data_IF_531458486797
#
_entry.id   IF_531458486797
#
_cell.length_a   1.000
_cell.length_b   1.000
_cell.length_c   1.000
_cell.angle_alpha   90.00
_cell.angle_beta   90.00
_cell.angle_gamma   90.00
#
_symmetry.space_group_name_H-M   'P 1'
#
loop_
_entity.id
_entity.type
_entity.pdbx_description
1 polymer ?
#
# COMPACT_ATOMS: atom_id res chain seq x y z
N UNK A 1 9.19 -13.92 -14.52
CA UNK A 1 8.24 -12.32 -14.37
C UNK A 1 7.03 -12.27 -13.22
N UNK A 2 5.95 -13.62 -13.55
CA UNK A 2 4.85 -13.55 -12.92
C UNK A 2 4.97 -14.74 -11.98
N UNK A 3 4.37 -15.26 -10.76
CA UNK A 3 4.20 -16.34 -10.23
C UNK A 3 2.97 -16.13 -9.43
N UNK A 4 2.43 -17.27 -9.42
CA UNK A 4 0.81 -17.80 -8.44
C UNK A 4 1.69 -17.63 -6.91
N UNK A 5 0.77 -16.56 -6.18
CA UNK A 5 1.09 -16.88 -4.92
C UNK A 5 -0.24 -17.42 -4.34
N UNK A 6 -0.17 -18.80 -3.71
CA UNK A 6 -1.86 -19.33 -3.09
C UNK A 6 -1.44 -19.70 -1.73
N UNK A 7 -2.34 -18.72 -0.88
CA UNK A 7 -2.34 -19.28 0.53
C UNK A 7 -4.02 -19.88 0.97
N UNK A 8 -3.09 -20.73 2.14
CA UNK A 8 -4.08 -21.26 2.70
C UNK A 8 -4.86 -20.83 4.18
N UNK A 9 -6.00 -20.43 4.30
CA UNK A 9 -6.11 -20.58 5.41
C UNK A 9 -6.79 -21.64 6.03
N UNK A 10 -6.32 -21.88 7.06
CA UNK A 10 -6.85 -23.17 7.99
C UNK A 10 -7.52 -22.49 9.20
N UNK A 11 -8.78 -23.31 9.98
CA UNK A 11 -9.48 -22.85 11.13
C UNK A 11 -8.28 -23.82 12.45
N UNK A 12 -8.54 -22.74 13.24
CA UNK A 12 -7.91 -23.65 14.58
C UNK A 12 -8.48 -25.50 14.47
N UNK A 13 -9.29 -25.72 14.21
CA UNK A 13 -9.37 -27.19 13.71
C UNK A 13 -8.76 -27.87 12.97
N UNK A 14 -7.98 -27.29 12.47
CA UNK A 14 -6.73 -27.63 11.13
C UNK A 14 -7.44 -28.13 9.84
N UNK A 15 -8.67 -27.87 9.87
CA UNK A 15 -9.65 -27.86 8.78
C UNK A 15 -9.73 -26.52 7.83
N UNK A 16 -9.29 -27.39 6.71
CA UNK A 16 -9.26 -25.83 5.50
C UNK A 16 -10.46 -24.53 5.27
N UNK A 17 -10.15 -23.41 5.65
CA UNK A 17 -11.08 -22.36 5.89
C UNK A 17 -11.54 -21.99 4.74
N UNK A 18 -10.36 -21.41 3.79
CA UNK A 18 -10.61 -20.54 2.58
C UNK A 18 -8.62 -20.39 1.88
N UNK A 19 -8.97 -20.74 0.95
CA UNK A 19 -7.88 -20.27 -0.28
C UNK A 19 -8.08 -19.07 -1.08
N UNK A 20 -6.88 -18.57 -1.28
CA UNK A 20 -6.96 -17.46 -2.01
C UNK A 20 -4.77 -17.16 -2.92
N UNK A 21 -5.89 -17.69 -4.26
CA UNK A 21 -4.84 -17.25 -5.17
C UNK A 21 -4.91 -15.79 -5.83
N UNK A 22 -3.70 -15.67 -5.74
CA UNK A 22 -3.05 -14.13 -6.39
C UNK A 22 -1.85 -14.37 -7.55
N UNK A 23 -2.31 -13.96 -8.55
CA UNK A 23 -1.43 -13.70 -9.87
C UNK A 23 -0.51 -12.28 -9.58
N UNK A 24 0.74 -12.45 -9.35
CA UNK A 24 1.44 -11.52 -9.17
C UNK A 24 3.05 -11.44 -9.45
N UNK A 25 3.15 -10.23 -10.29
CA UNK A 25 4.46 -9.96 -10.32
C UNK A 25 5.40 -10.07 -9.59
N UNK A 26 6.42 -11.01 -10.00
CA UNK A 26 7.77 -10.64 -9.11
C UNK A 26 8.68 -9.97 -8.84
N UNK A 27 8.12 -9.14 -7.54
CA UNK A 27 8.91 -7.68 -7.31
C UNK A 27 10.19 -7.91 -6.85
N UNK A 28 10.80 -9.04 -6.54
CA UNK A 28 11.86 -9.45 -5.91
C UNK A 28 13.03 -8.94 -7.08
N UNK A 29 12.40 -9.53 -8.60
CA UNK A 29 13.27 -9.57 -9.87
C UNK A 29 13.25 -8.52 -10.96
N UNK A 30 12.26 -7.52 -10.00
CA UNK A 30 12.34 -6.01 -11.23
C UNK A 30 13.89 -5.46 -11.13
N UNK A 31 13.44 -5.04 -12.62
CA UNK A 31 15.00 -4.52 -12.68
C UNK A 31 14.90 -2.82 -13.42
N UNK A 32 15.47 -2.35 -12.46
CA UNK A 32 15.29 -0.66 -12.64
C UNK A 32 15.57 0.38 -13.77
N UNK A 33 15.30 0.69 -14.53
CA UNK A 33 14.67 1.04 -16.18
C UNK A 33 14.11 0.24 -17.14
N UNK A 34 13.98 -1.07 -16.76
CA UNK A 34 13.06 -2.13 -17.66
C UNK A 34 11.72 -2.27 -17.07
N UNK A 35 11.20 -2.57 -16.18
CA UNK A 35 10.47 -2.53 -15.17
C UNK A 35 9.44 -1.56 -14.12
N UNK A 36 10.81 -0.49 -13.82
CA UNK A 36 9.67 0.70 -13.62
C UNK A 36 11.31 1.87 -13.80
N UNK A 37 10.64 2.85 -13.77
CA UNK A 37 11.64 4.03 -14.33
C UNK A 37 12.23 4.79 -12.77
N UNK A 38 13.47 4.42 -12.35
CA UNK A 38 14.13 4.50 -10.83
C UNK A 38 14.64 6.33 -10.62
N UNK A 39 14.02 7.03 -11.30
CA UNK A 39 14.15 8.55 -11.74
C UNK A 39 12.23 9.54 -11.29
N UNK A 40 11.49 8.80 -11.63
CA UNK A 40 10.34 8.89 -11.65
C UNK A 40 9.34 8.41 -10.51
N UNK A 41 9.94 6.76 -10.49
CA UNK A 41 9.12 6.25 -8.98
C UNK A 41 9.76 6.42 -8.10
N UNK A 42 9.44 6.71 -7.42
CA UNK A 42 10.55 6.56 -5.98
C UNK A 42 9.19 6.28 -4.81
N UNK A 43 9.41 4.84 -4.25
CA UNK A 43 8.29 4.95 -3.05
C UNK A 43 8.56 5.34 -1.73
N UNK A 44 8.50 6.65 -1.23
CA UNK A 44 8.76 7.24 0.26
C UNK A 44 8.68 6.01 1.35
N UNK A 45 9.74 5.72 2.08
CA UNK A 45 9.68 4.51 3.22
C UNK A 45 10.01 5.50 4.32
N UNK A 46 8.57 5.55 5.01
CA UNK A 46 8.71 6.56 6.11
C UNK A 46 9.78 5.35 7.26
N UNK A 47 11.11 5.94 7.98
CA UNK A 47 11.28 5.56 9.30
C UNK A 47 11.01 5.69 10.26
N UNK A 48 10.83 4.38 10.91
CA UNK A 48 10.41 4.83 12.35
C UNK A 48 10.53 6.14 13.30
N UNK A 49 11.56 6.94 12.82
CA UNK A 49 12.51 7.81 13.77
C UNK A 49 10.99 9.09 13.38
N UNK A 50 11.18 9.07 11.91
CA UNK A 50 10.57 10.44 11.41
C UNK A 50 8.78 10.64 11.81
N UNK A 51 8.17 9.09 11.98
CA UNK A 51 7.09 9.15 12.78
C UNK A 51 6.69 9.83 14.44
N UNK A 52 7.73 9.21 14.96
CA UNK A 52 8.03 9.30 16.20
C UNK A 52 8.45 11.08 16.16
N UNK A 53 9.27 11.89 15.47
CA UNK A 53 9.44 12.80 15.73
C UNK A 53 7.88 13.78 15.40
N UNK A 54 7.06 13.65 14.00
CA UNK A 54 6.22 13.61 14.23
C UNK A 54 4.65 14.09 14.99
N UNK A 55 4.81 12.53 15.80
CA UNK A 55 3.91 12.75 17.04
C UNK A 55 4.45 13.70 18.34
N UNK A 56 5.81 13.70 18.56
CA UNK A 56 6.19 14.38 19.64
C UNK A 56 6.16 15.81 18.84
N UNK A 57 6.59 16.36 18.07
CA UNK A 57 5.89 17.78 17.24
C UNK A 57 4.19 17.78 17.62
N UNK A 58 3.36 17.11 17.44
CA UNK A 58 1.97 16.87 17.25
C UNK A 58 1.46 17.36 19.15
N UNK A 59 2.03 16.53 19.41
CA UNK A 59 1.55 16.64 21.52
C UNK A 59 2.30 17.59 21.75
N UNK A 60 3.41 18.32 21.33
CA UNK A 60 4.14 19.37 21.77
C UNK A 60 3.49 21.16 21.69
N UNK A 61 2.95 20.70 19.99
CA UNK A 61 1.74 22.16 19.83
C UNK A 61 0.34 21.81 19.97
N UNK A 62 0.02 20.61 20.55
CA UNK A 62 -1.62 19.98 20.69
C UNK A 62 -2.10 20.43 18.85
N UNK A 63 -1.39 19.51 18.05
CA UNK A 63 -2.21 19.31 16.63
C UNK A 63 -2.78 18.32 16.52
N UNK A 64 -3.74 18.29 15.79
CA UNK A 64 -4.44 17.24 15.14
C UNK A 64 -3.86 16.89 14.02
N UNK A 65 -3.62 15.18 14.39
CA UNK A 65 -3.28 14.31 13.26
C UNK A 65 -4.24 13.61 12.33
N UNK A 66 -4.44 13.17 10.98
CA UNK A 66 -4.95 12.70 10.41
C UNK A 66 -4.34 11.32 9.30
N UNK A 67 -5.25 10.26 9.80
CA UNK A 67 -4.14 9.15 8.84
C UNK A 67 -5.02 9.34 7.15
N UNK A 68 -4.34 9.17 6.18
CA UNK A 68 -5.00 8.92 5.15
C UNK A 68 -4.38 7.57 4.21
N UNK A 69 -5.24 6.51 4.74
CA UNK A 69 -5.05 5.36 3.80
C UNK A 69 -5.56 5.16 2.44
N UNK A 70 -4.43 5.18 1.36
CA UNK A 70 -4.53 5.47 -0.04
C UNK A 70 -4.47 3.68 -0.65
N UNK A 71 -5.92 3.41 -0.06
CA UNK A 71 -6.13 2.15 -1.18
C UNK A 71 -5.72 2.17 -2.95
N UNK A 72 -4.97 1.91 -3.39
CA UNK A 72 -4.02 1.53 -4.48
C UNK A 72 -3.48 2.49 -5.07
N UNK A 73 -2.30 3.05 -4.57
CA UNK A 73 -1.76 4.24 -4.58
C UNK A 73 -0.77 4.02 -5.62
N UNK A 74 -0.53 2.61 -5.59
CA UNK A 74 0.31 2.04 -7.29
C UNK A 74 -0.10 2.16 -8.38
N UNK A 75 -1.46 2.55 -8.71
CA UNK A 75 -1.99 2.55 -9.58
C UNK A 75 -2.96 3.54 -10.40
N UNK A 76 -2.27 4.65 -9.72
CA UNK A 76 -2.27 6.01 -10.15
C UNK A 76 -1.99 7.06 -11.27
N UNK A 77 -1.94 6.01 -12.58
CA UNK A 77 -1.04 6.30 -14.03
C UNK A 77 -2.04 6.66 -15.11
N UNK A 78 -1.59 7.38 -15.74
CA UNK A 78 -2.38 7.63 -17.33
C UNK A 78 -2.99 6.44 -17.72
N UNK A 79 -4.62 6.30 -17.50
CA UNK A 79 -4.59 5.31 -18.83
C UNK A 79 -4.70 5.57 -20.01
N UNK A 80 -3.82 5.27 -21.19
CA UNK A 80 -4.16 5.57 -22.54
C UNK A 80 -5.04 4.37 -23.41
N UNK A 81 -5.42 3.51 -22.18
CA UNK A 81 -6.47 2.37 -23.43
C UNK A 81 -8.09 3.27 -22.84
N UNK A 82 -8.45 3.46 -24.38
CA UNK A 82 -9.74 3.50 -24.23
C UNK A 82 -10.71 2.41 -23.82
N UNK A 83 -11.53 2.58 -22.87
CA UNK A 83 -12.33 1.10 -22.46
C UNK A 83 -12.46 0.72 -21.39
N UNK A 84 -11.38 1.19 -20.79
CA UNK A 84 -10.64 0.98 -19.10
C UNK A 84 -11.04 1.61 -17.63
N UNK A 85 -12.24 1.61 -17.94
CA UNK A 85 -13.34 2.16 -16.34
C UNK A 85 -12.15 2.04 -15.28
N UNK A 86 -11.01 2.65 -14.36
CA UNK A 86 -11.15 1.76 -12.86
C UNK A 86 -11.99 2.86 -12.00
N UNK A 87 -12.85 1.90 -11.00
CA UNK A 87 -13.47 2.90 -9.69
C UNK A 87 -12.48 3.85 -9.29
N UNK A 88 -13.09 5.44 -8.80
CA UNK A 88 -12.79 5.90 -8.42
C UNK A 88 -11.92 6.08 -7.05
N UNK A 89 -10.83 6.09 -6.38
CA UNK A 89 -9.86 6.03 -5.40
C UNK A 89 -11.03 6.46 -4.32
N UNK A 90 -10.75 4.89 -3.17
CA UNK A 90 -11.80 5.28 -2.04
C UNK A 90 -10.23 5.32 -1.52
N UNK A 91 -10.89 6.79 -0.82
CA UNK A 91 -9.84 7.32 0.45
C UNK A 91 -10.82 7.78 2.01
N UNK A 92 -9.98 6.57 2.94
CA UNK A 92 -10.46 6.63 4.00
C UNK A 92 -9.84 7.49 5.07
N UNK A 93 -10.43 8.92 5.90
CA UNK A 93 -9.54 9.48 6.55
C UNK A 93 -10.42 9.29 8.05
N UNK A 94 -8.71 8.91 9.05
CA UNK A 94 -9.18 8.25 10.14
C UNK A 94 -8.37 9.83 10.98
N UNK A 95 -9.42 10.60 11.81
CA UNK A 95 -8.41 10.82 13.02
C UNK A 95 -7.89 10.19 14.12
N UNK A 96 -6.51 10.71 14.41
CA UNK A 96 -5.93 10.17 15.36
C UNK A 96 -6.15 11.36 16.83
N UNK A 97 -6.71 10.65 17.69
CA UNK A 97 -6.37 11.33 18.90
C UNK A 97 -5.13 10.61 19.74
N UNK A 98 -4.71 12.17 19.98
CA UNK A 98 -3.15 12.31 21.20
C UNK A 98 -4.20 12.37 22.19
N UNK A 99 -3.97 11.61 22.79
CA UNK A 99 -4.61 11.94 24.51
C UNK A 99 -3.69 12.62 25.32
#
# INVERSE_FOLDING_TARGET
MYKWVIKYKKRLDGLLDRIRGRWTLRGDRQVAGRDYDPTTINSPVAHKTTHFTLFTLAVQFSLYLFCLDVSKAFMLGPNDTPGLCMKPLRLSLSRISIS
#
